data_IF_646444341095
#
_entry.id   IF_646444341095
#
_cell.length_a   1.000
_cell.length_b   1.000
_cell.length_c   1.000
_cell.angle_alpha   90.00
_cell.angle_beta   90.00
_cell.angle_gamma   90.00
#
_symmetry.space_group_name_H-M   'P 1'
#
loop_
_entity.id
_entity.type
_entity.pdbx_description
1 polymer ?
#
# COMPACT_ATOMS: atom_id res chain seq x y z
N UNK A 1 41.40 0.00 -42.97
CA UNK A 1 40.88 -0.96 -41.90
C UNK A 1 41.48 -0.40 -40.61
N UNK A 2 40.89 0.74 -39.85
CA UNK A 2 40.69 1.65 -38.91
C UNK A 2 39.55 1.43 -37.80
N UNK A 3 39.97 1.27 -36.29
CA UNK A 3 39.51 1.72 -35.35
C UNK A 3 38.95 0.90 -34.10
N UNK A 4 39.22 0.07 -33.43
CA UNK A 4 38.89 0.16 -32.31
C UNK A 4 38.93 1.29 -31.50
N UNK A 5 37.80 1.37 -31.03
CA UNK A 5 37.31 2.56 -29.66
C UNK A 5 37.11 1.85 -28.52
N UNK A 6 38.12 2.38 -27.62
CA UNK A 6 38.29 1.83 -26.25
C UNK A 6 37.64 3.13 -25.32
N UNK A 7 36.62 1.87 -23.93
CA UNK A 7 36.03 2.73 -23.40
C UNK A 7 36.83 3.87 -21.92
N UNK A 8 36.50 4.92 -21.98
CA UNK A 8 37.29 5.28 -20.63
C UNK A 8 35.99 6.32 -19.74
N UNK A 9 35.86 5.54 -18.86
CA UNK A 9 34.52 6.11 -18.25
C UNK A 9 35.52 6.42 -16.84
N UNK A 10 35.16 8.21 -16.29
CA UNK A 10 35.97 8.85 -15.24
C UNK A 10 35.14 8.61 -14.01
N UNK A 11 35.99 7.92 -13.54
CA UNK A 11 35.53 8.20 -11.88
C UNK A 11 35.45 9.47 -10.73
N UNK A 12 34.78 10.37 -10.69
CA UNK A 12 34.51 11.50 -10.26
C UNK A 12 33.92 11.59 -9.28
N UNK A 13 34.90 11.49 -7.88
CA UNK A 13 34.66 11.28 -6.74
C UNK A 13 34.29 12.59 -6.05
N UNK A 14 32.51 12.73 -5.56
CA UNK A 14 32.30 13.72 -4.52
C UNK A 14 32.25 13.55 -3.44
N UNK A 15 32.97 14.44 -2.94
CA UNK A 15 33.13 15.10 -1.57
C UNK A 15 32.21 14.67 -0.57
N UNK A 16 31.81 14.59 0.39
CA UNK A 16 31.18 14.48 1.34
C UNK A 16 31.78 15.67 2.62
N UNK A 17 30.77 16.53 2.89
CA UNK A 17 30.85 17.93 3.98
C UNK A 17 30.66 16.83 5.24
N UNK A 18 31.10 17.12 6.40
CA UNK A 18 30.58 16.75 7.96
C UNK A 18 29.63 17.53 8.66
N UNK A 19 29.08 16.66 9.34
CA UNK A 19 28.22 17.45 10.21
C UNK A 19 28.58 17.96 11.79
N UNK A 20 27.93 18.74 11.97
CA UNK A 20 28.45 19.16 13.59
C UNK A 20 27.51 18.72 14.81
N UNK A 21 28.03 17.91 15.40
CA UNK A 21 27.22 17.94 16.80
C UNK A 21 26.81 19.33 17.46
N UNK A 22 25.60 19.00 17.96
CA UNK A 22 25.06 19.96 18.73
C UNK A 22 23.86 19.70 20.03
N UNK A 23 24.37 19.64 20.75
CA UNK A 23 23.46 19.16 21.97
C UNK A 23 21.92 20.06 22.47
N UNK A 24 21.35 19.44 23.55
CA UNK A 24 20.47 20.26 23.89
C UNK A 24 19.13 19.64 23.90
N UNK A 25 18.47 18.77 25.02
CA UNK A 25 18.79 19.01 26.51
C UNK A 25 17.13 19.69 26.62
N UNK A 26 16.56 19.52 26.87
CA UNK A 26 14.92 19.72 28.22
C UNK A 26 14.94 20.79 27.91
N UNK A 27 13.04 20.91 27.29
CA UNK A 27 12.16 21.51 28.57
C UNK A 27 11.48 22.99 28.26
N UNK A 28 10.50 22.62 27.58
CA UNK A 28 9.38 23.72 27.85
C UNK A 28 8.17 23.81 27.42
N UNK A 29 7.10 22.90 28.04
CA UNK A 29 5.15 23.02 27.48
C UNK A 29 4.41 22.72 28.94
N UNK A 30 4.62 23.25 29.62
CA UNK A 30 3.75 23.09 30.71
C UNK A 30 2.70 24.47 30.83
N UNK A 31 1.76 24.48 30.40
CA UNK A 31 1.42 25.87 30.98
C UNK A 31 -0.29 25.11 31.13
N UNK A 32 -1.25 25.27 31.72
CA UNK A 32 -2.08 25.55 32.68
C UNK A 32 -3.54 25.39 31.94
N UNK A 33 -4.29 24.38 32.80
CA UNK A 33 -5.62 24.23 32.98
C UNK A 33 -5.86 25.41 33.84
N UNK A 34 -6.87 26.08 33.71
CA UNK A 34 -7.71 26.58 34.56
C UNK A 34 -9.26 27.26 34.14
N UNK A 35 -10.14 27.06 35.13
CA UNK A 35 -11.27 27.81 35.10
C UNK A 35 -12.58 27.62 34.14
N UNK A 36 -13.64 26.75 34.70
CA UNK A 36 -15.10 27.53 34.62
C UNK A 36 -16.47 27.26 34.05
N UNK A 37 -17.38 26.55 34.47
CA UNK A 37 -18.56 26.43 33.93
C UNK A 37 -19.11 27.11 34.99
N UNK A 38 -20.39 28.15 35.20
CA UNK A 38 -21.69 27.24 34.54
C UNK A 38 -22.59 28.24 34.22
N UNK A 39 -23.88 27.54 33.99
CA UNK A 39 -25.27 27.73 33.89
C UNK A 39 -26.25 27.51 32.50
N UNK A 40 -27.39 26.80 32.51
CA UNK A 40 -28.36 26.95 33.29
C UNK A 40 -29.27 27.50 32.18
N UNK A 41 -30.71 27.20 31.61
CA UNK A 41 -31.75 27.41 31.04
C UNK A 41 -32.71 26.90 29.77
N UNK A 42 -33.75 26.18 30.31
CA UNK A 42 -34.99 25.60 29.42
C UNK A 42 -35.92 26.22 30.55
N UNK A 43 -37.44 26.48 29.95
CA UNK A 43 -37.79 25.58 28.82
C UNK A 43 -38.74 26.71 28.04
N UNK A 44 -39.22 26.61 26.91
CA UNK A 44 -40.12 27.46 25.99
C UNK A 44 -40.44 26.89 24.96
N UNK A 45 -41.64 26.50 24.92
CA UNK A 45 -43.12 26.20 23.57
C UNK A 45 -44.44 26.66 23.82
N UNK A 46 -45.41 26.55 23.21
CA UNK A 46 -45.24 26.59 22.15
C UNK A 46 -46.56 27.92 21.29
N UNK A 47 -47.43 28.10 20.29
CA UNK A 47 -47.84 27.47 19.90
C UNK A 47 -48.43 27.36 18.27
N UNK A 48 -49.02 26.85 17.56
CA UNK A 48 -49.20 26.38 15.99
C UNK A 48 -49.67 27.28 15.10
N UNK A 49 -49.77 26.88 13.86
CA UNK A 49 -50.55 26.85 12.92
C UNK A 49 -50.34 26.84 11.52
N UNK A 50 -50.53 25.93 10.45
CA UNK A 50 -50.72 25.63 9.31
C UNK A 50 -50.21 26.80 7.69
N UNK A 51 -49.55 25.76 6.65
CA UNK A 51 -50.85 26.14 5.56
C UNK A 51 -49.87 24.28 5.04
N UNK A 52 -50.78 24.75 3.75
CA UNK A 52 -50.85 23.46 2.81
C UNK A 52 -50.25 23.73 1.46
N UNK A 53 -50.12 23.14 0.24
CA UNK A 53 -49.81 22.46 -0.36
C UNK A 53 -48.35 23.33 -1.57
N UNK A 54 -47.83 22.20 -1.88
CA UNK A 54 -48.00 22.40 -3.29
C UNK A 54 -46.53 21.24 -4.37
N UNK A 55 -46.67 20.69 -4.84
CA UNK A 55 -46.43 19.28 -5.52
C UNK A 55 -44.60 19.53 -6.12
N UNK A 56 -43.79 18.53 -5.96
CA UNK A 56 -43.08 18.46 -6.95
C UNK A 56 -42.44 17.00 -6.21
N UNK A 57 -43.02 16.14 -7.40
CA UNK A 57 -42.21 14.52 -7.30
C UNK A 57 -40.71 14.67 -7.49
N UNK A 58 -39.98 14.49 -5.66
CA UNK A 58 -38.92 14.01 -5.72
C UNK A 58 -38.19 13.45 -6.62
N UNK A 59 -37.55 13.58 -7.67
CA UNK A 59 -36.40 12.73 -8.41
C UNK A 59 -35.91 11.77 -7.44
N UNK A 60 -36.08 10.36 -7.48
CA UNK A 60 -35.56 9.52 -6.65
C UNK A 60 -33.85 9.17 -6.29
N UNK A 61 -33.83 9.67 -5.22
CA UNK A 61 -32.52 10.14 -5.28
C UNK A 61 -31.41 8.97 -5.56
N UNK A 62 -29.97 8.95 -6.13
CA UNK A 62 -29.64 7.84 -6.05
C UNK A 62 -29.55 7.25 -5.44
N UNK A 63 -29.51 5.85 -4.98
CA UNK A 63 -29.25 5.27 -3.99
C UNK A 63 -27.66 5.53 -3.54
N UNK A 64 -27.16 5.65 -2.47
CA UNK A 64 -25.91 5.84 -2.04
C UNK A 64 -25.13 4.33 -2.73
N UNK A 65 -24.67 4.32 -3.23
CA UNK A 65 -23.43 3.85 -4.14
C UNK A 65 -22.80 2.55 -3.33
N UNK A 66 -23.00 1.41 -2.97
CA UNK A 66 -22.01 0.42 -2.18
C UNK A 66 -20.70 1.26 -2.24
N UNK A 67 -19.92 2.00 -1.05
CA UNK A 67 -18.78 2.34 -1.43
C UNK A 67 -18.26 0.88 -1.33
N UNK A 68 -17.53 0.47 -2.32
CA UNK A 68 -16.52 -0.61 -1.90
C UNK A 68 -15.70 -0.65 -0.92
N UNK A 69 -16.05 -1.25 0.09
CA UNK A 69 -15.22 -2.04 0.98
C UNK A 69 -14.02 -2.86 0.28
N UNK A 70 -13.13 -2.30 0.30
CA UNK A 70 -11.76 -2.90 0.17
C UNK A 70 -12.61 -4.92 0.12
N UNK A 71 -12.34 -6.04 -0.89
CA UNK A 71 -12.82 -7.01 -0.34
C UNK A 71 -12.51 -7.64 0.59
N UNK A 72 -12.79 -8.52 1.26
CA UNK A 72 -12.49 -8.85 2.61
C UNK A 72 -11.06 -9.78 2.17
N UNK A 73 -10.67 -9.41 3.00
CA UNK A 73 -8.24 -9.88 2.96
C UNK A 73 -8.22 -10.92 3.20
N UNK A 74 -8.89 -11.79 3.73
CA UNK A 74 -8.44 -13.61 3.61
C UNK A 74 -9.78 -13.88 3.15
N UNK A 75 -9.72 -13.79 1.82
CA UNK A 75 -11.06 -14.46 0.98
C UNK A 75 -10.26 -14.60 -1.18
N UNK A 76 -9.69 -13.44 -0.93
CA UNK A 76 -9.35 -13.39 -1.96
C UNK A 76 -8.44 -14.80 -3.06
N UNK A 77 -9.24 -15.70 -3.41
CA UNK A 77 -8.35 -16.94 -4.03
C UNK A 77 -8.05 -16.11 -5.82
N UNK A 78 -8.80 -14.93 -6.18
CA UNK A 78 -7.99 -14.54 -7.44
C UNK A 78 -7.06 -13.29 -7.38
N UNK A 79 -6.08 -13.97 -8.04
CA UNK A 79 -4.56 -13.32 -8.07
C UNK A 79 -4.88 -12.12 -8.53
N UNK A 80 -5.74 -11.52 -9.62
CA UNK A 80 -5.91 -10.42 -10.30
C UNK A 80 -6.05 -9.15 -9.64
N UNK A 81 -7.59 -9.93 -8.41
CA UNK A 81 -8.11 -9.44 -7.17
C UNK A 81 -7.19 -8.77 -6.70
N UNK A 82 -6.36 -9.86 -6.22
CA UNK A 82 -5.48 -9.73 -5.12
C UNK A 82 -4.14 -8.68 -5.71
N UNK A 83 -4.09 -8.34 -6.90
CA UNK A 83 -2.68 -7.84 -6.97
C UNK A 83 -3.39 -6.53 -7.32
N UNK A 84 -4.51 -6.11 -7.71
CA UNK A 84 -5.48 -4.70 -7.81
C UNK A 84 -5.58 -4.02 -6.32
N UNK A 85 -6.14 -4.76 -5.71
CA UNK A 85 -6.12 -4.71 -4.18
C UNK A 85 -4.77 -3.85 -3.52
N UNK A 86 -3.73 -4.57 -3.59
CA UNK A 86 -2.38 -4.37 -3.58
C UNK A 86 -2.03 -3.29 -3.94
N UNK A 87 -2.40 -2.94 -5.46
CA UNK A 87 -1.65 -1.77 -6.14
C UNK A 87 -2.48 -0.87 -5.60
N UNK A 88 -4.05 -0.71 -5.08
CA UNK A 88 -4.67 0.48 -4.98
C UNK A 88 -3.93 0.69 -3.39
N UNK A 89 -3.74 -0.18 -2.67
CA UNK A 89 -3.23 -0.02 -1.11
C UNK A 89 -2.02 0.83 -1.16
N UNK A 90 -1.12 0.37 -2.27
CA UNK A 90 0.57 1.41 -2.72
C UNK A 90 -0.09 2.77 -2.85
N UNK A 91 -1.18 2.81 -3.46
CA UNK A 91 -1.71 4.38 -4.29
C UNK A 91 -2.52 5.01 -3.19
N UNK A 92 -2.79 4.12 -2.13
CA UNK A 92 -3.78 5.35 -1.37
C UNK A 92 -3.50 6.28 -0.42
N UNK A 93 -2.60 6.78 -0.57
CA UNK A 93 -2.07 8.44 0.27
C UNK A 93 -0.60 8.33 0.38
N UNK A 94 0.08 8.53 1.58
CA UNK A 94 1.49 8.46 1.77
C UNK A 94 2.04 7.51 2.07
N UNK A 95 3.82 7.04 1.96
CA UNK A 95 4.16 6.03 1.87
C UNK A 95 3.97 5.30 3.01
N UNK A 96 3.78 6.02 3.91
CA UNK A 96 3.70 5.31 5.40
C UNK A 96 2.06 4.56 5.54
N UNK A 97 1.33 5.25 4.82
CA UNK A 97 -0.31 4.83 5.03
C UNK A 97 -0.25 3.80 4.48
N UNK A 98 0.34 3.78 3.14
CA UNK A 98 0.24 2.71 2.11
C UNK A 98 1.39 1.52 2.90
N UNK A 99 2.33 1.51 3.31
CA UNK A 99 3.17 0.91 4.29
C UNK A 99 2.23 -0.17 5.02
N UNK A 100 1.35 0.23 5.93
CA UNK A 100 0.28 -0.16 6.78
C UNK A 100 -1.00 -0.88 5.77
N UNK A 101 -1.42 -0.19 4.63
CA UNK A 101 -2.42 -0.44 4.06
C UNK A 101 -1.79 -1.97 3.19
N UNK A 102 -1.02 -1.98 3.17
CA UNK A 102 0.05 -3.67 2.31
C UNK A 102 0.16 -4.54 3.10
N UNK A 103 0.15 -4.29 4.45
CA UNK A 103 0.49 -5.55 5.33
C UNK A 103 -0.07 -6.73 4.83
N UNK A 104 -1.53 -6.67 4.88
CA UNK A 104 -2.57 -7.52 4.77
C UNK A 104 -2.42 -8.75 3.73
N UNK A 105 -1.98 -7.69 2.55
CA UNK A 105 -1.90 -8.58 0.95
C UNK A 105 -0.29 -9.26 1.10
N UNK A 106 0.67 -9.37 2.17
CA UNK A 106 2.14 -9.38 2.44
C UNK A 106 2.22 -10.92 2.89
N UNK A 107 3.10 -11.45 2.59
CA UNK A 107 3.68 -12.78 3.03
C UNK A 107 4.54 -12.49 4.89
N UNK A 108 4.26 -13.39 5.45
CA UNK A 108 4.96 -12.60 6.80
C UNK A 108 6.27 -12.53 6.93
N UNK A 109 6.80 -13.30 6.20
CA UNK A 109 8.69 -13.56 5.70
C UNK A 109 8.55 -11.66 5.40
N UNK A 110 7.84 -11.31 4.78
CA UNK A 110 8.06 -9.85 4.50
C UNK A 110 7.86 -8.67 6.02
N UNK A 111 7.21 -9.28 6.56
CA UNK A 111 7.50 -8.35 8.06
C UNK A 111 8.00 -8.44 9.01
N UNK A 112 8.20 -7.50 10.26
CA UNK A 112 8.88 -7.77 11.01
C UNK A 112 8.48 -9.09 12.07
N UNK A 113 9.44 -8.96 13.12
CA UNK A 113 8.73 -10.66 13.81
C UNK A 113 7.63 -10.15 14.48
N UNK A 114 7.34 -9.01 14.60
CA UNK A 114 5.84 -8.54 15.73
C UNK A 114 4.72 -9.11 14.41
N UNK A 115 4.96 -8.75 13.62
CA UNK A 115 3.67 -8.66 12.22
C UNK A 115 3.06 -7.52 12.12
N UNK A 116 3.97 -6.34 12.75
CA UNK A 116 2.89 -5.22 12.42
C UNK A 116 3.29 -4.04 12.23
N UNK A 117 4.26 -4.60 11.44
CA UNK A 117 4.63 -3.52 10.09
C UNK A 117 5.95 -4.20 9.10
N UNK A 118 6.12 -3.73 8.18
CA UNK A 118 7.28 -4.20 7.24
C UNK A 118 8.63 -4.39 7.71
N UNK A 119 9.22 -5.27 7.86
CA UNK A 119 10.83 -5.34 7.90
C UNK A 119 11.17 -4.00 7.57
N UNK A 120 12.68 -3.60 8.32
CA UNK A 120 13.35 -2.21 7.65
C UNK A 120 13.74 -2.87 6.38
N UNK A 121 14.58 -3.43 5.82
CA UNK A 121 15.02 -3.71 4.98
C UNK A 121 13.59 -3.65 3.37
N UNK A 122 13.06 -4.37 3.83
CA UNK A 122 11.64 -4.17 2.87
C UNK A 122 11.07 -3.34 2.93
N UNK A 123 10.88 -2.24 4.15
CA UNK A 123 10.59 -1.33 3.80
C UNK A 123 11.23 0.32 3.10
N UNK A 124 12.72 -0.50 3.06
CA UNK A 124 13.82 0.98 2.59
C UNK A 124 13.86 0.17 0.98
N UNK A 125 14.12 -1.05 0.71
CA UNK A 125 14.75 -1.27 -1.07
C UNK A 125 13.40 -1.68 -1.73
N UNK A 126 12.60 -2.82 -1.15
CA UNK A 126 11.59 -3.04 -1.89
C UNK A 126 10.15 -2.25 -1.73
N UNK A 127 9.82 -2.02 -1.02
CA UNK A 127 8.68 -1.08 -0.90
C UNK A 127 8.70 0.06 -1.20
N UNK A 128 9.94 0.98 -1.07
CA UNK A 128 9.78 2.43 -1.63
C UNK A 128 9.88 2.74 -2.62
N UNK A 129 10.85 1.33 -3.54
CA UNK A 129 10.69 1.17 -5.10
C UNK A 129 9.38 1.06 -5.39
N UNK A 130 8.51 -0.40 -4.92
CA UNK A 130 7.32 -0.58 -5.10
C UNK A 130 6.03 0.95 -5.26
N UNK A 131 6.33 1.83 -4.03
CA UNK A 131 5.46 2.89 -3.78
C UNK A 131 5.60 4.21 -5.38
N UNK A 132 6.78 3.82 -5.44
CA UNK A 132 7.56 4.92 -6.31
C UNK A 132 6.92 4.56 -8.01
N UNK A 133 7.14 3.38 -8.30
CA UNK A 133 6.65 2.50 -9.22
C UNK A 133 5.16 2.41 -9.72
N UNK A 134 4.15 2.12 -8.84
CA UNK A 134 2.89 2.16 -8.36
C UNK A 134 2.19 2.80 -9.26
N UNK A 135 2.34 3.95 -9.66
CA UNK A 135 1.84 4.85 -10.49
C UNK A 135 1.94 4.45 -11.79
N UNK A 136 2.89 3.89 -12.59
CA UNK A 136 3.01 3.55 -14.07
C UNK A 136 2.20 2.32 -14.15
N UNK A 137 1.53 1.43 -13.58
CA UNK A 137 0.30 0.54 -13.81
C UNK A 137 -0.60 0.94 -13.26
N UNK A 138 -0.87 -0.24 -14.55
CA UNK A 138 -2.59 0.60 -14.68
C UNK A 138 -3.80 -0.36 -13.06
N UNK A 139 -4.68 -0.06 -13.44
CA UNK A 139 -5.99 0.15 -12.34
C UNK A 139 -7.23 0.29 -12.53
N UNK A 140 -7.55 -0.99 -12.80
CA UNK A 140 -7.80 -2.63 -12.50
C UNK A 140 -6.18 -3.07 -13.09
N UNK A 141 -5.66 -4.08 -12.13
CA UNK A 141 -4.51 -4.58 -12.67
C UNK A 141 -4.33 -5.23 -14.10
N UNK A 142 -3.91 -5.63 -15.06
CA UNK A 142 -3.95 -6.19 -16.45
C UNK A 142 -2.77 -6.97 -16.30
N UNK A 143 -2.71 -8.68 -16.28
CA UNK A 143 -1.63 -9.62 -16.06
C UNK A 143 -1.59 -9.63 -17.33
N UNK A 144 -0.46 -9.73 -17.66
CA UNK A 144 0.17 -10.07 -19.42
C UNK A 144 0.51 -11.43 -19.48
N UNK A 145 1.44 -11.67 -18.42
CA UNK A 145 1.68 -13.09 -18.50
C UNK A 145 1.66 -13.69 -16.87
N UNK A 146 1.94 -15.21 -16.86
CA UNK A 146 2.32 -16.06 -15.82
C UNK A 146 3.20 -16.49 -15.74
N UNK A 147 3.98 -16.82 -15.15
CA UNK A 147 5.09 -18.22 -14.91
C UNK A 147 5.18 -18.52 -13.90
N UNK A 148 4.75 -19.75 -14.25
CA UNK A 148 5.10 -20.96 -12.74
C UNK A 148 6.38 -21.31 -12.37
N UNK A 149 6.88 -20.69 -11.25
CA UNK A 149 8.04 -21.60 -11.26
C UNK A 149 8.03 -23.09 -10.44
N UNK A 150 8.70 -23.93 -11.30
CA UNK A 150 8.73 -25.20 -11.02
C UNK A 150 9.08 -25.62 -9.67
N UNK A 151 8.33 -26.56 -9.07
CA UNK A 151 8.94 -26.98 -7.11
C UNK A 151 7.59 -26.44 -6.22
N UNK A 152 8.00 -27.06 -5.29
CA UNK A 152 7.70 -26.29 -3.95
C UNK A 152 8.61 -25.78 -3.57
N UNK A 153 8.49 -24.64 -2.98
CA UNK A 153 9.65 -23.80 -2.02
C UNK A 153 9.03 -23.59 -0.85
N UNK A 154 10.14 -23.35 -0.03
CA UNK A 154 9.94 -22.16 1.42
C UNK A 154 10.11 -21.14 1.44
N UNK A 155 9.41 -20.55 2.25
CA UNK A 155 9.93 -18.99 2.29
C UNK A 155 9.81 -18.61 3.57
N UNK A 156 9.90 -18.19 4.03
CA UNK A 156 10.12 -17.57 5.51
C UNK A 156 11.62 -18.42 6.59
N UNK A 157 11.76 -18.05 7.66
CA UNK A 157 12.71 -19.16 8.19
C UNK A 157 12.04 -18.94 9.64
N UNK A 158 12.62 -20.42 9.95
CA UNK A 158 12.12 -20.88 11.36
C UNK A 158 10.19 -20.86 11.55
N UNK A 159 9.33 -20.45 12.97
CA UNK A 159 8.44 -20.49 12.95
C UNK A 159 7.51 -19.95 11.50
N UNK A 160 8.62 -19.17 11.11
CA UNK A 160 7.38 -18.18 9.84
C UNK A 160 7.99 -18.34 8.56
N UNK A 161 8.25 -19.63 8.37
CA UNK A 161 8.24 -20.85 7.44
C UNK A 161 7.41 -21.40 6.70
N UNK A 162 6.84 -21.21 5.56
CA UNK A 162 5.57 -21.78 4.68
C UNK A 162 5.90 -22.19 3.73
N UNK A 163 5.61 -23.48 3.23
CA UNK A 163 5.65 -24.27 1.90
C UNK A 163 4.71 -24.29 0.89
N UNK A 164 4.73 -23.87 0.01
CA UNK A 164 4.31 -23.57 -1.40
C UNK A 164 4.71 -23.39 -2.56
N UNK A 165 4.36 -22.86 -3.89
CA UNK A 165 4.10 -22.65 -4.95
C UNK A 165 4.58 -21.31 -5.12
N UNK A 166 5.72 -20.55 -5.52
CA UNK A 166 5.66 -19.28 -6.47
C UNK A 166 4.98 -19.39 -7.66
N UNK A 167 4.49 -18.20 -8.22
CA UNK A 167 4.30 -17.86 -9.08
C UNK A 167 4.28 -16.71 -9.75
N UNK A 168 4.95 -16.27 -10.85
CA UNK A 168 5.15 -14.73 -11.25
C UNK A 168 3.84 -14.32 -12.15
N UNK A 169 3.40 -13.32 -11.46
CA UNK A 169 2.20 -12.28 -12.58
C UNK A 169 2.97 -11.35 -13.44
N UNK A 170 3.13 -11.29 -14.32
CA UNK A 170 3.35 -10.06 -14.90
C UNK A 170 2.25 -9.14 -15.28
N UNK A 171 2.78 -7.82 -14.33
CA UNK A 171 1.47 -6.81 -14.75
C UNK A 171 1.81 -5.75 -15.59
N UNK A 172 0.58 -5.56 -16.31
CA UNK A 172 1.58 -4.70 -17.33
C UNK A 172 1.37 -3.02 -16.84
N UNK A 173 1.99 -2.11 -17.56
CA UNK A 173 2.09 -0.48 -17.07
C UNK A 173 0.93 -0.25 -18.07
N UNK A 174 0.49 0.70 -17.57
CA UNK A 174 -1.04 2.15 -18.25
C UNK A 174 0.03 2.22 -19.20
N UNK A 175 1.01 2.70 -19.80
CA UNK A 175 1.34 2.52 -21.00
C UNK A 175 2.63 1.58 -21.28
N UNK A 176 2.29 1.02 -22.24
CA UNK A 176 3.04 -0.27 -23.18
C UNK A 176 4.15 0.52 -23.06
N UNK A 177 4.37 1.65 -23.76
CA UNK A 177 5.32 2.02 -24.41
C UNK A 177 6.69 2.55 -23.51
N UNK A 178 6.39 2.59 -22.28
CA UNK A 178 7.21 2.90 -20.63
C UNK A 178 8.00 2.35 -20.31
N UNK A 179 8.05 0.40 -20.46
CA UNK A 179 8.73 -0.48 -20.00
C UNK A 179 7.99 -1.55 -20.34
N UNK A 180 8.60 -2.75 -19.78
CA UNK A 180 8.18 -4.10 -19.67
C UNK A 180 7.56 -4.66 -18.71
N UNK A 181 6.58 -5.21 -18.78
CA UNK A 181 5.60 -5.99 -17.49
C UNK A 181 6.46 -6.16 -16.66
N UNK A 182 6.26 -5.73 -15.42
CA UNK A 182 6.97 -5.99 -13.88
C UNK A 182 6.56 -7.29 -13.44
N UNK A 183 7.11 -8.14 -12.94
CA UNK A 183 7.09 -9.95 -12.45
C UNK A 183 6.59 -9.50 -10.63
N UNK A 184 5.46 -10.10 -10.34
CA UNK A 184 5.15 -9.86 -9.09
C UNK A 184 5.03 -11.22 -9.01
N UNK A 185 6.16 -11.60 -8.21
CA UNK A 185 5.62 -13.12 -7.20
C UNK A 185 4.66 -13.30 -6.65
N UNK A 186 3.65 -14.43 -6.68
CA UNK A 186 2.30 -14.78 -5.90
C UNK A 186 2.71 -15.71 -5.34
N UNK A 187 2.89 -15.97 -3.89
CA UNK A 187 3.25 -17.01 -2.98
C UNK A 187 1.57 -17.83 -3.02
N UNK A 188 1.69 -19.27 -3.23
CA UNK A 188 0.69 -19.98 -3.19
C UNK A 188 0.97 -21.04 -2.12
N UNK A 189 0.68 -21.35 -0.84
CA UNK A 189 0.51 -22.37 0.27
C UNK A 189 0.36 -23.78 -0.04
N UNK A 190 0.78 -24.65 0.46
CA UNK A 190 0.65 -26.16 0.59
C UNK A 190 -0.96 -26.06 1.17
N UNK A 191 -0.88 -25.50 2.01
CA UNK A 191 -2.32 -25.57 3.56
C UNK A 191 -3.72 -25.05 2.50
N UNK A 192 -3.62 -24.60 1.28
CA UNK A 192 -4.91 -24.22 0.47
C UNK A 192 -5.22 -22.42 0.77
N UNK A 193 -4.61 -22.05 1.81
CA UNK A 193 -4.80 -20.43 2.45
C UNK A 193 -4.45 -19.52 1.14
N UNK A 194 -4.92 -18.42 1.23
CA UNK A 194 -5.41 -17.43 0.02
C UNK A 194 -3.76 -17.43 -0.43
N UNK A 195 -3.30 -16.75 -1.75
CA UNK A 195 -1.99 -16.52 -1.99
C UNK A 195 -1.52 -15.15 -1.26
N UNK A 196 -0.43 -14.89 -1.54
CA UNK A 196 0.25 -13.75 -0.30
C UNK A 196 1.11 -13.07 -1.80
N UNK A 197 1.65 -11.89 -1.73
CA UNK A 197 2.60 -11.27 -2.50
C UNK A 197 4.19 -11.55 -1.71
N UNK A 198 4.81 -12.35 -2.25
CA UNK A 198 6.08 -13.06 -1.49
C UNK A 198 7.38 -12.12 -1.84
N UNK A 199 7.39 -10.99 -2.34
CA UNK A 199 8.51 -9.82 -2.96
C UNK A 199 7.82 -9.16 -3.65
N UNK A 200 7.87 -7.35 -3.11
CA UNK A 200 7.68 -6.42 -4.48
C UNK A 200 8.55 -5.35 -4.72
N UNK A 201 9.77 -5.64 -4.47
CA UNK A 201 10.92 -4.99 -4.85
C UNK A 201 11.24 -5.58 -6.37
N UNK A 202 10.48 -5.87 -7.60
CA UNK A 202 10.27 -5.84 -8.73
C UNK A 202 9.80 -5.03 -9.57
N UNK A 203 8.55 -4.42 -8.89
CA UNK A 203 7.86 -3.15 -9.72
C UNK A 203 8.79 -2.34 -10.12
#
# INVERSE_FOLDING_TARGET
>A
MKHMNRLAIGFLAAAFPALPACSDLSGLLRTLADASAPRSGSPGSPPAQGNTGDGNPASPRPAPQPTASPPAESQIADPEQLLTAWLQALTSGTEDQAAVAVLPFVHKSLKNSSGTALSSDVRQFSFHKAYVDAKFYALPVVVTRIRENQGTTGIGHGDQAERGRIKDYFIGRKDASTGMPAPVPLFFPESGAPPKVSYMGNL
#
